data_IF_727808848749
#
_entry.id   IF_727808848749
#
_cell.length_a   1.000
_cell.length_b   1.000
_cell.length_c   1.000
_cell.angle_alpha   90.00
_cell.angle_beta   90.00
_cell.angle_gamma   90.00
#
_symmetry.space_group_name_H-M   'P 1'
#
loop_
_entity.id
_entity.type
_entity.pdbx_description
1 polymer ?
#
# COMPACT_ATOMS: atom_id res chain seq x y z
N UNK A 1 5.58 -4.67 5.59
CA UNK A 1 3.90 -5.49 4.84
C UNK A 1 4.09 -6.25 3.80
N UNK A 2 5.05 -5.83 2.67
CA UNK A 2 4.67 -7.26 1.46
C UNK A 2 5.52 -8.60 1.91
N UNK A 3 6.13 -8.91 3.08
CA UNK A 3 6.75 -9.86 2.98
C UNK A 3 5.88 -10.82 3.99
N UNK A 4 4.69 -10.22 4.99
CA UNK A 4 3.67 -10.86 5.30
C UNK A 4 2.49 -11.40 4.52
N UNK A 5 2.33 -10.68 3.28
CA UNK A 5 1.61 -10.75 2.42
C UNK A 5 1.86 -12.36 1.26
N UNK A 6 3.51 -11.64 1.09
CA UNK A 6 3.83 -12.76 0.43
C UNK A 6 3.81 -14.49 0.80
N UNK A 7 4.14 -14.03 2.17
CA UNK A 7 4.30 -15.69 3.04
C UNK A 7 2.66 -16.04 2.71
N UNK A 8 1.67 -15.34 3.18
CA UNK A 8 0.46 -15.47 3.31
C UNK A 8 -0.04 -16.43 2.11
N UNK A 9 0.40 -15.49 0.70
CA UNK A 9 0.37 -15.52 -0.84
C UNK A 9 0.93 -17.53 -0.59
N UNK A 10 2.22 -17.78 -0.45
CA UNK A 10 2.42 -18.95 -0.44
C UNK A 10 2.02 -19.85 0.39
N UNK A 11 1.66 -19.80 1.35
CA UNK A 11 0.76 -20.68 2.44
C UNK A 11 -0.72 -20.43 1.87
N UNK A 12 -1.18 -19.76 1.60
CA UNK A 12 -2.54 -20.19 1.31
C UNK A 12 -3.35 -20.29 -0.28
N UNK A 13 -1.93 -19.24 -1.38
CA UNK A 13 -2.41 -19.73 -2.73
C UNK A 13 -3.11 -18.46 -2.66
N UNK A 14 -4.09 -17.34 -1.91
CA UNK A 14 -4.83 -16.56 -2.05
C UNK A 14 -4.10 -15.32 -1.99
N UNK A 15 -4.43 -13.69 -1.94
CA UNK A 15 -4.54 -12.94 -1.23
C UNK A 15 -4.99 -12.55 0.09
N UNK A 16 -4.64 -12.36 0.95
CA UNK A 16 -5.16 -12.07 2.13
C UNK A 16 -6.34 -10.81 1.77
N UNK A 17 -7.41 -11.43 2.32
CA UNK A 17 -8.43 -10.51 2.75
C UNK A 17 -8.53 -9.07 3.36
N UNK A 18 -7.93 -8.98 4.70
CA UNK A 18 -7.48 -7.51 5.36
C UNK A 18 -6.30 -7.93 5.99
N UNK A 19 -5.90 -6.62 6.52
CA UNK A 19 -4.93 -6.80 7.17
C UNK A 19 -4.93 -7.76 8.63
N UNK A 20 -5.78 -8.33 9.40
CA UNK A 20 -5.91 -9.73 10.44
C UNK A 20 -5.49 -10.76 9.91
N UNK A 21 -5.76 -11.22 8.73
CA UNK A 21 -5.51 -12.11 7.60
C UNK A 21 -4.33 -12.46 7.18
N UNK A 22 -3.59 -11.46 7.06
CA UNK A 22 -2.20 -11.23 7.26
C UNK A 22 -1.46 -10.80 8.43
N UNK A 23 -1.87 -10.92 9.03
CA UNK A 23 -0.62 -10.57 10.38
C UNK A 23 -0.18 -9.42 10.52
N UNK A 24 -0.85 -8.09 9.99
CA UNK A 24 -0.08 -7.01 9.80
C UNK A 24 -0.95 -6.24 11.03
N UNK A 25 -0.03 -5.49 11.70
CA UNK A 25 -0.52 -4.41 12.81
C UNK A 25 -0.74 -3.23 11.33
N UNK A 26 -2.05 -2.50 12.04
CA UNK A 26 -2.63 -1.76 11.45
C UNK A 26 -2.27 -0.18 11.92
N UNK A 27 -1.85 0.69 11.28
CA UNK A 27 -1.41 2.24 12.17
C UNK A 27 -2.57 3.07 12.82
N UNK A 28 -2.43 3.53 13.62
CA UNK A 28 -3.30 4.54 14.20
C UNK A 28 -4.33 5.22 13.15
N UNK A 29 -5.59 5.31 13.12
CA UNK A 29 -6.10 6.21 12.25
C UNK A 29 -5.89 8.37 12.13
N UNK A 30 -5.56 8.02 12.95
CA UNK A 30 -5.19 8.96 13.31
C UNK A 30 -4.33 9.77 12.95
N UNK A 31 -2.78 8.70 11.90
CA UNK A 31 -2.12 8.97 10.62
C UNK A 31 -2.54 8.68 9.69
N UNK A 32 -3.28 7.55 9.17
CA UNK A 32 -3.67 7.00 8.16
C UNK A 32 -4.44 6.06 8.46
N UNK A 33 -5.36 5.68 6.99
CA UNK A 33 -6.04 4.21 6.68
C UNK A 33 -5.26 2.95 6.17
N UNK A 34 -4.92 2.16 6.63
CA UNK A 34 -4.62 0.59 5.59
C UNK A 34 -5.95 0.00 5.49
N UNK A 35 -5.92 -0.28 4.03
CA UNK A 35 -6.35 -1.22 3.29
C UNK A 35 -6.27 -2.06 2.50
N UNK A 36 -6.79 -3.46 2.61
CA UNK A 36 -6.04 -4.51 1.73
C UNK A 36 -6.95 -4.84 0.46
N UNK A 37 -7.04 -5.07 -0.51
CA UNK A 37 -7.76 -5.46 -1.33
C UNK A 37 -7.05 -6.99 -1.83
N UNK A 38 -7.51 -7.28 -2.92
CA UNK A 38 -7.66 -9.15 -3.30
C UNK A 38 -6.05 -8.62 -4.16
N UNK A 39 -5.62 -7.78 -4.27
CA UNK A 39 -4.06 -8.05 -4.99
C UNK A 39 -3.17 -6.61 -4.58
N UNK A 40 -3.78 -5.77 -3.92
CA UNK A 40 -2.98 -4.75 -3.28
C UNK A 40 -3.30 -4.09 -1.91
N UNK A 41 -2.57 -3.40 -1.59
CA UNK A 41 -2.42 -2.45 -0.28
C UNK A 41 -2.50 -1.44 -0.26
N UNK A 42 -3.41 -0.62 -0.03
CA UNK A 42 -3.57 1.01 0.03
C UNK A 42 -3.14 1.74 1.57
N UNK A 43 -2.78 2.79 1.53
CA UNK A 43 -2.64 3.88 2.38
C UNK A 43 -2.61 4.71 2.07
N UNK A 44 -3.77 5.46 2.99
CA UNK A 44 -4.42 6.78 2.54
C UNK A 44 -3.91 7.48 4.04
N UNK A 45 -3.48 8.73 4.16
CA UNK A 45 -2.72 9.58 4.83
C UNK A 45 -4.15 10.86 5.47
N UNK A 46 -4.35 10.65 6.81
CA UNK A 46 -5.06 11.09 7.27
C UNK A 46 -5.43 12.50 7.97
N UNK A 47 -3.67 12.20 8.33
CA UNK A 47 -2.94 13.31 8.71
C UNK A 47 -1.29 14.03 7.95
N UNK A 48 -1.23 14.69 7.42
CA UNK A 48 0.01 15.50 6.45
C UNK A 48 -0.28 16.89 6.23
N UNK A 49 0.77 17.16 5.40
CA UNK A 49 0.68 18.60 4.70
C UNK A 49 -0.23 18.55 3.95
N UNK A 50 -1.27 19.90 3.50
CA UNK A 50 -1.92 20.10 2.49
C UNK A 50 -1.60 19.49 1.19
N UNK A 51 -0.46 18.95 0.85
CA UNK A 51 -0.13 18.07 -0.37
C UNK A 51 -0.74 16.68 0.00
N UNK A 52 -0.06 16.06 0.92
CA UNK A 52 -0.23 14.77 1.38
C UNK A 52 -1.75 14.53 2.06
N UNK A 53 -1.83 15.14 2.51
CA UNK A 53 -3.46 14.70 3.29
C UNK A 53 -4.62 14.44 2.31
N UNK A 54 -4.98 13.15 2.30
CA UNK A 54 -6.11 12.52 2.06
C UNK A 54 -5.60 11.56 0.52
N UNK A 55 -4.45 12.17 0.31
CA UNK A 55 -3.53 11.27 -0.86
C UNK A 55 -3.04 9.54 0.15
N UNK A 56 -2.76 8.85 -1.17
CA UNK A 56 -3.45 7.26 -1.04
C UNK A 56 -1.85 6.99 -1.82
N UNK A 57 -0.94 6.07 -1.09
CA UNK A 57 -0.27 5.16 -1.28
C UNK A 57 -0.47 3.80 -1.81
N UNK A 58 -0.30 3.22 -2.78
CA UNK A 58 -1.03 1.57 -3.47
C UNK A 58 0.43 0.95 -3.76
N UNK A 59 0.18 -0.04 -3.29
CA UNK A 59 0.93 -1.18 -3.66
C UNK A 59 0.85 -2.30 -4.54
N UNK A 60 0.81 -2.73 -5.61
CA UNK A 60 -0.53 -3.73 -5.95
C UNK A 60 1.03 -4.78 -6.32
N UNK A 61 0.27 -5.81 -6.13
CA UNK A 61 1.19 -7.40 -6.14
C UNK A 61 0.42 -8.05 -7.72
N UNK A 62 1.29 -8.37 -8.69
CA UNK A 62 1.11 -8.82 -9.85
C UNK A 62 1.12 -10.57 -9.40
N UNK A 63 -0.26 -11.18 -9.68
CA UNK A 63 -0.91 -12.04 -9.66
C UNK A 63 0.32 -13.27 -10.00
N UNK A 64 0.76 -12.86 -11.89
CA UNK A 64 1.10 -13.79 -12.13
C UNK A 64 2.57 -14.02 -11.47
N UNK A 65 3.36 -12.37 -11.48
CA UNK A 65 5.01 -12.61 -11.19
C UNK A 65 5.45 -12.18 -9.80
N UNK A 66 3.77 -12.54 -9.01
CA UNK A 66 4.47 -11.64 -7.59
C UNK A 66 5.27 -10.51 -7.86
N UNK A 67 5.56 -9.49 -8.73
CA UNK A 67 5.79 -8.30 -8.81
C UNK A 67 5.07 -6.94 -7.64
N UNK A 68 6.03 -6.39 -7.18
CA UNK A 68 5.06 -5.31 -6.68
C UNK A 68 5.47 -3.85 -7.00
N UNK A 69 4.21 -3.53 -7.75
CA UNK A 69 4.53 -1.80 -8.18
C UNK A 69 4.04 -1.30 -6.86
N UNK A 70 4.55 0.44 -6.80
CA UNK A 70 4.16 1.39 -6.15
C UNK A 70 3.46 2.34 -6.71
N UNK A 71 2.55 2.79 -6.25
CA UNK A 71 2.08 4.15 -7.10
C UNK A 71 1.36 5.03 -6.09
N UNK A 72 0.96 6.15 -6.45
CA UNK A 72 0.71 7.05 -5.30
C UNK A 72 -0.82 8.23 -6.15
N UNK A 73 -1.69 8.91 -5.54
CA UNK A 73 -2.18 10.15 -6.25
C UNK A 73 -2.00 10.79 -6.39
N UNK A 74 -0.59 11.57 -5.58
CA UNK A 74 -0.14 12.51 -5.38
C UNK A 74 0.24 13.43 -7.27
N UNK A 75 0.03 14.52 -6.80
CA UNK A 75 0.47 15.50 -7.67
C UNK A 75 1.52 14.77 -8.77
N UNK A 76 1.64 14.85 -9.82
CA UNK A 76 3.19 14.29 -10.31
C UNK A 76 4.45 15.52 -10.00
N UNK A 77 3.86 16.66 -9.57
CA UNK A 77 5.23 17.46 -9.03
C UNK A 77 5.19 17.34 -7.78
N UNK A 78 4.32 16.45 -7.00
CA UNK A 78 4.82 16.60 -5.51
C UNK A 78 5.46 14.80 -5.41
N UNK A 79 4.58 13.97 -6.56
CA UNK A 79 5.39 12.74 -6.62
C UNK A 79 6.90 12.48 -6.62
N UNK A 80 7.57 13.64 -7.39
CA UNK A 80 9.09 13.29 -8.00
C UNK A 80 9.84 14.19 -6.49
N UNK A 81 8.97 15.08 -5.55
CA UNK A 81 9.26 15.59 -4.05
C UNK A 81 9.48 14.20 -3.04
N UNK A 82 7.74 14.52 -2.89
CA UNK A 82 7.75 13.13 -1.83
C UNK A 82 7.66 12.09 -1.74
N UNK A 83 7.66 11.06 -2.84
CA UNK A 83 7.57 9.70 -2.92
C UNK A 83 8.96 9.28 -3.31
N UNK A 84 9.60 8.72 -2.81
CA UNK A 84 10.48 7.15 -3.31
C UNK A 84 10.43 7.29 -5.41
N UNK A 85 11.88 7.35 -5.42
CA UNK A 85 12.06 6.55 -7.12
C UNK A 85 10.89 5.91 -7.56
N UNK A 86 10.95 4.16 -6.94
CA UNK A 86 10.39 3.43 -7.27
C UNK A 86 9.13 3.52 -6.83
N UNK A 87 7.97 4.84 -6.54
CA UNK A 87 7.27 4.99 -6.62
C UNK A 87 6.76 6.29 -7.05
N UNK A 88 7.54 6.59 -7.69
CA UNK A 88 7.02 7.62 -8.57
C UNK A 88 5.98 7.68 -10.11
N UNK A 89 5.96 6.13 -10.22
CA UNK A 89 4.97 6.10 -11.77
C UNK A 89 3.95 5.77 -11.94
#
# INVERSE_FOLDING_TARGET
>A
MKTPIDHYVMTEGTFPANAAAANLTTPPAATGTLAINAASIAFTITKGTPSTKGKTITYARNPATGAWTCTSDLDATDKTKLMPTHCQG
#
